data_IF_191897888028
#
_entry.id   IF_191897888028
#
_cell.length_a   1.000
_cell.length_b   1.000
_cell.length_c   1.000
_cell.angle_alpha   90.00
_cell.angle_beta   90.00
_cell.angle_gamma   90.00
#
_symmetry.space_group_name_H-M   'P 1'
#
loop_
_entity.id
_entity.type
_entity.pdbx_description
1 polymer ?
#
# COMPACT_ATOMS: atom_id res chain seq x y z
N UNK A 1 -14.34 -5.75 -13.51
CA UNK A 1 -14.25 -4.29 -13.27
C UNK A 1 -14.25 -3.67 -11.62
N UNK A 2 -13.49 -3.47 -10.68
CA UNK A 2 -13.31 -2.86 -9.39
C UNK A 2 -13.07 -1.84 -9.38
N UNK A 3 -13.94 -0.72 -8.76
CA UNK A 3 -13.49 0.41 -8.36
C UNK A 3 -13.59 0.93 -7.15
N UNK A 4 -12.34 1.76 -6.80
CA UNK A 4 -12.68 1.82 -5.27
C UNK A 4 -12.15 3.42 -4.78
N UNK A 5 -12.10 3.87 -3.65
CA UNK A 5 -12.12 5.23 -3.29
C UNK A 5 -11.19 5.09 -2.35
N UNK A 6 -10.21 6.13 -1.64
CA UNK A 6 -8.92 6.09 -0.84
C UNK A 6 -8.53 7.27 -0.50
N UNK A 7 -8.96 7.71 0.55
CA UNK A 7 -8.51 8.78 1.45
C UNK A 7 -7.42 8.37 2.11
N UNK A 8 -6.14 9.35 1.33
CA UNK A 8 -4.76 9.09 1.08
C UNK A 8 -4.10 10.23 2.42
N UNK A 9 -4.69 11.11 2.75
CA UNK A 9 -4.44 12.45 4.16
C UNK A 9 -2.66 12.33 3.64
N UNK A 10 -2.56 12.56 1.78
CA UNK A 10 -1.05 12.84 1.23
C UNK A 10 -1.27 14.36 1.08
N UNK A 11 -1.99 15.14 2.39
CA UNK A 11 -1.71 16.52 1.71
C UNK A 11 -0.56 16.80 2.86
N UNK A 12 0.03 18.11 2.87
CA UNK A 12 1.23 18.45 3.71
C UNK A 12 1.11 20.13 3.57
N UNK A 13 1.92 20.41 4.87
CA UNK A 13 1.42 21.61 5.29
C UNK A 13 2.86 22.99 4.43
N UNK A 14 3.20 22.05 4.08
CA UNK A 14 4.17 22.85 2.99
C UNK A 14 4.02 22.96 1.62
N UNK A 15 4.96 23.58 0.82
CA UNK A 15 4.96 23.64 -0.63
C UNK A 15 5.70 22.68 -1.20
N UNK A 16 5.91 21.88 -1.94
CA UNK A 16 6.47 20.89 -2.92
C UNK A 16 6.84 19.89 -1.69
N UNK A 17 6.70 19.35 -0.38
CA UNK A 17 7.04 18.56 1.01
C UNK A 17 5.84 17.49 0.08
N UNK A 18 4.93 17.08 -0.56
CA UNK A 18 4.27 16.26 -0.92
C UNK A 18 5.49 15.31 -2.32
N UNK A 19 5.19 15.87 -3.09
CA UNK A 19 6.58 15.50 -4.21
C UNK A 19 7.89 15.27 -3.70
N UNK A 20 8.02 15.77 -2.64
CA UNK A 20 9.89 15.39 -2.16
C UNK A 20 9.32 14.10 -1.29
N UNK A 21 8.61 13.92 -0.44
CA UNK A 21 7.93 12.57 -0.16
C UNK A 21 8.32 11.09 -0.83
N UNK A 22 7.03 11.65 -2.37
CA UNK A 22 6.90 10.35 -2.86
C UNK A 22 8.08 10.12 -3.94
N UNK A 23 8.88 11.27 -3.99
CA UNK A 23 10.44 11.04 -4.75
C UNK A 23 11.18 10.12 -4.26
N UNK A 24 10.60 9.72 -2.84
CA UNK A 24 11.55 8.27 -2.86
C UNK A 24 10.58 7.09 -2.33
N UNK A 25 11.05 5.82 -2.55
CA UNK A 25 10.87 4.81 -1.80
C UNK A 25 10.04 4.92 0.04
N UNK A 26 11.06 5.45 0.52
CA UNK A 26 11.07 5.46 1.96
C UNK A 26 9.98 6.05 2.78
N UNK A 27 8.83 6.74 2.09
CA UNK A 27 7.96 7.65 2.92
C UNK A 27 6.82 6.09 3.36
N UNK A 28 7.16 6.08 4.27
CA UNK A 28 6.15 5.14 5.56
C UNK A 28 4.86 5.09 5.18
N UNK A 29 4.05 6.06 5.33
CA UNK A 29 3.03 6.79 4.90
C UNK A 29 2.52 6.27 3.62
N UNK A 30 3.43 6.73 2.45
CA UNK A 30 2.86 6.24 0.75
C UNK A 30 2.91 5.20 0.79
N UNK A 31 4.14 4.61 1.60
CA UNK A 31 3.73 2.58 1.31
C UNK A 31 2.83 1.94 1.80
N UNK A 32 2.47 2.50 3.39
CA UNK A 32 1.03 1.72 3.83
C UNK A 32 0.11 1.83 2.88
N UNK A 33 -0.07 3.09 2.53
CA UNK A 33 -1.57 3.16 1.40
C UNK A 33 -1.26 2.72 0.00
N UNK A 34 -0.26 2.69 -0.27
CA UNK A 34 -0.19 1.24 -1.76
C UNK A 34 -0.33 0.68 -1.29
N UNK A 35 0.27 -0.33 -0.72
CA UNK A 35 0.15 -1.78 0.19
C UNK A 35 -1.55 -2.01 0.42
N UNK A 36 -2.14 -0.60 0.87
CA UNK A 36 -3.80 -1.21 1.00
C UNK A 36 -4.51 -1.00 -0.01
N UNK A 37 -3.90 -0.08 -0.83
CA UNK A 37 -4.78 -0.51 -2.53
C UNK A 37 -4.03 -2.05 -3.63
N UNK A 38 -3.07 -2.08 -2.98
CA UNK A 38 -2.58 -3.16 -4.13
C UNK A 38 -3.39 -4.37 -3.73
N UNK A 39 -3.45 -4.77 -2.07
CA UNK A 39 -3.88 -5.85 -1.59
C UNK A 39 -5.70 -5.75 -1.83
N UNK A 40 -6.06 -4.54 -2.43
CA UNK A 40 -7.50 -4.42 -2.59
C UNK A 40 -7.66 -5.14 -4.10
N UNK A 41 -6.64 -4.82 -4.63
CA UNK A 41 -6.41 -4.64 -6.49
C UNK A 41 -7.58 -4.04 -7.39
N UNK A 42 -7.32 -3.22 -7.56
CA UNK A 42 -8.93 -1.95 -7.78
C UNK A 42 -8.48 -1.97 -9.15
N UNK A 43 -8.98 -2.00 -10.17
CA UNK A 43 -8.82 -1.29 -11.78
C UNK A 43 -8.56 0.35 -12.05
N UNK A 44 -9.65 0.44 -10.83
CA UNK A 44 -9.16 2.31 -10.87
C UNK A 44 -9.91 2.56 -9.79
N UNK A 45 -9.01 3.25 -9.05
CA UNK A 45 -8.80 4.17 -7.58
C UNK A 45 -8.75 5.67 -7.76
N UNK A 46 -9.76 6.17 -6.89
CA UNK A 46 -9.96 7.69 -6.66
C UNK A 46 -8.95 7.75 -5.47
N UNK A 47 -7.81 8.32 -5.70
CA UNK A 47 -7.22 8.88 -4.15
C UNK A 47 -7.56 10.53 -4.00
N UNK A 48 -8.34 10.46 -2.45
CA UNK A 48 -8.33 12.55 -1.84
C UNK A 48 -7.38 12.24 -1.31
N UNK A 49 -7.38 13.66 -0.59
CA UNK A 49 -6.58 14.43 0.30
C UNK A 49 -4.70 14.14 -0.60
N UNK A 50 -4.49 14.53 -1.97
CA UNK A 50 -3.45 14.16 -2.18
C UNK A 50 -2.90 15.97 -2.98
N UNK A 51 -2.14 16.67 -2.56
CA UNK A 51 -1.67 17.59 -2.91
C UNK A 51 -1.64 17.72 -4.42
N UNK A 52 -1.85 19.12 -4.67
CA UNK A 52 -1.54 19.63 -6.43
C UNK A 52 -0.54 19.81 -6.98
N UNK A 53 0.60 19.28 -7.20
CA UNK A 53 1.97 19.47 -8.03
C UNK A 53 1.80 19.55 -9.45
N UNK A 54 2.29 20.66 -9.90
CA UNK A 54 2.30 21.02 -11.37
C UNK A 54 2.29 20.19 -12.08
N UNK A 55 1.90 19.90 -13.17
CA UNK A 55 2.08 18.75 -14.26
C UNK A 55 1.92 17.36 -13.34
N UNK A 56 1.55 17.38 -12.60
CA UNK A 56 0.86 15.69 -12.05
C UNK A 56 2.17 15.09 -11.93
N UNK A 57 3.45 15.63 -11.15
CA UNK A 57 4.18 14.94 -11.35
C UNK A 57 4.24 14.39 -9.63
N UNK A 58 3.59 14.29 -8.64
CA UNK A 58 3.32 13.93 -7.80
C UNK A 58 2.82 12.52 -7.50
N UNK A 59 1.40 12.90 -8.54
CA UNK A 59 0.76 11.20 -9.36
C UNK A 59 1.90 10.61 -9.90
N UNK A 60 2.39 10.56 -10.71
CA UNK A 60 3.75 9.97 -11.22
C UNK A 60 4.54 9.56 -10.49
N UNK A 61 5.05 10.21 -9.11
CA UNK A 61 6.11 9.91 -8.29
C UNK A 61 5.54 8.85 -7.56
N UNK A 62 3.93 8.90 -6.81
CA UNK A 62 3.40 7.83 -6.31
C UNK A 62 3.24 6.48 -7.19
N UNK A 63 3.03 6.84 -8.29
CA UNK A 63 3.08 5.56 -9.38
C UNK A 63 4.57 4.93 -9.41
N UNK A 64 5.44 5.26 -9.61
CA UNK A 64 6.77 4.89 -9.84
C UNK A 64 7.48 4.11 -8.91
N UNK A 65 7.19 4.82 -7.11
CA UNK A 65 8.01 4.91 -6.38
C UNK A 65 7.11 3.96 -5.86
N UNK A 66 5.87 3.67 -5.10
CA UNK A 66 4.79 3.52 -4.39
C UNK A 66 3.61 2.39 -4.82
N UNK A 67 3.42 2.73 -5.77
CA UNK A 67 2.00 1.74 -6.01
C UNK A 67 2.42 0.89 -7.72
N UNK A 68 3.68 0.96 -7.99
CA UNK A 68 4.62 -0.20 -9.15
C UNK A 68 5.52 -0.97 -8.06
N UNK A 69 5.40 -0.69 -7.12
CA UNK A 69 6.62 -1.85 -6.27
C UNK A 69 6.12 -2.45 -5.31
N UNK A 70 6.43 -3.38 -6.35
CA UNK A 70 5.39 -4.88 -5.10
C UNK A 70 6.10 -4.61 -3.53
N UNK A 71 5.23 -5.40 -2.80
CA UNK A 71 4.94 -4.93 -1.14
C UNK A 71 4.76 -6.65 -0.84
N UNK A 72 5.40 -6.81 0.48
CA UNK A 72 5.91 -8.08 1.19
C UNK A 72 5.81 -7.67 2.48
N UNK A 73 4.61 -8.61 2.71
CA UNK A 73 3.82 -8.53 4.27
C UNK A 73 4.18 -9.53 4.95
N UNK A 74 3.58 -9.16 6.24
CA UNK A 74 3.68 -10.67 6.93
C UNK A 74 2.44 -10.41 8.15
N UNK A 75 1.62 -11.57 7.87
CA UNK A 75 0.25 -11.59 8.76
C UNK A 75 0.74 -12.77 10.01
N UNK A 76 1.18 -11.93 11.41
CA UNK A 76 1.15 -12.34 12.70
C UNK A 76 1.14 -11.50 13.48
N UNK A 77 -0.83 -11.66 13.36
CA UNK A 77 -1.99 -10.83 14.56
C UNK A 77 -1.08 -11.32 15.97
N UNK A 78 -0.97 -10.07 16.85
CA UNK A 78 -0.82 -10.02 18.20
C UNK A 78 -1.65 -11.22 18.62
N UNK A 79 -1.29 -11.57 19.82
CA UNK A 79 -2.07 -11.94 20.65
C UNK A 79 -3.31 -11.39 21.37
N UNK A 80 -4.63 -11.57 21.01
CA UNK A 80 -5.46 -10.83 21.44
C UNK A 80 -6.27 -9.87 19.88
N UNK A 81 -5.44 -9.62 18.90
CA UNK A 81 -5.94 -9.31 17.48
C UNK A 81 -7.10 -9.60 16.65
N UNK A 82 -7.59 -9.78 15.71
CA UNK A 82 -8.37 -10.57 15.22
C UNK A 82 -7.49 -11.32 14.28
N UNK A 83 -7.60 -12.50 14.24
CA UNK A 83 -6.47 -13.34 13.56
C UNK A 83 -5.30 -14.64 14.05
N UNK A 84 -5.51 -13.91 15.89
CA UNK A 84 -3.87 -14.00 16.07
C UNK A 84 -4.13 -16.10 16.82
N UNK A 85 -5.75 -16.74 16.72
CA UNK A 85 -5.58 -17.55 16.80
C UNK A 85 -5.04 -19.19 15.51
N UNK A 86 -4.70 -18.21 14.61
CA UNK A 86 -3.97 -18.78 13.59
C UNK A 86 -2.42 -18.80 13.18
N UNK A 87 -2.34 -17.72 14.60
CA UNK A 87 -0.59 -17.70 14.34
C UNK A 87 0.00 -18.34 15.80
N UNK A 88 -1.04 -18.28 17.04
CA UNK A 88 -0.63 -18.63 18.14
C UNK A 88 -1.15 -20.01 18.88
N UNK A 89 -1.50 -20.71 18.45
CA UNK A 89 -2.38 -21.84 18.63
C UNK A 89 -2.19 -22.83 17.88
N UNK A 90 -0.97 -24.07 18.09
CA UNK A 90 -0.71 -24.87 17.13
C UNK A 90 -1.87 -25.87 17.04
N UNK A 91 -2.45 -25.70 17.52
CA UNK A 91 -4.02 -27.07 17.30
C UNK A 91 -5.21 -26.41 16.05
N UNK A 92 -4.39 -25.43 15.90
CA UNK A 92 -5.52 -23.94 14.97
C UNK A 92 -4.89 -24.02 13.64
N UNK A 93 -4.03 -23.65 13.80
CA UNK A 93 -2.89 -23.60 12.51
C UNK A 93 -1.53 -24.70 12.63
N UNK A 94 -0.99 -25.17 11.83
CA UNK A 94 0.80 -25.32 11.63
C UNK A 94 1.59 -24.01 11.87
N UNK A 95 2.92 -24.60 11.82
CA UNK A 95 3.92 -23.84 11.61
C UNK A 95 4.67 -22.76 10.43
N UNK A 96 3.62 -22.98 9.38
CA UNK A 96 2.99 -22.38 7.93
C UNK A 96 2.43 -21.08 8.58
N UNK A 97 3.02 -19.81 8.54
CA UNK A 97 2.22 -18.83 8.90
C UNK A 97 1.71 -17.93 7.46
N UNK A 98 0.95 -17.07 7.43
CA UNK A 98 0.67 -16.53 6.27
C UNK A 98 1.49 -15.01 5.90
N UNK A 99 2.32 -15.51 4.81
CA UNK A 99 3.27 -14.32 3.99
C UNK A 99 2.36 -13.59 2.71
N UNK A 100 2.02 -12.51 2.53
CA UNK A 100 2.07 -12.31 1.22
C UNK A 100 3.02 -11.61 0.34
N UNK A 101 3.16 -11.43 -1.19
CA UNK A 101 4.17 -10.63 -1.67
C UNK A 101 3.06 -10.21 -3.25
N UNK A 102 3.24 -9.26 -3.49
CA UNK A 102 2.52 -8.54 -4.33
C UNK A 102 3.63 -8.66 -5.85
N UNK A 103 3.24 -9.73 -6.23
CA UNK A 103 4.28 -9.87 -7.52
C UNK A 103 3.47 -9.36 -8.85
N UNK A 104 4.65 -8.43 -9.23
CA UNK A 104 4.29 -7.53 -11.01
C UNK A 104 5.46 -9.07 -11.77
N UNK A 105 4.43 -9.86 -12.57
CA UNK A 105 4.43 -10.86 -13.17
C UNK A 105 4.53 -10.50 -14.67
N UNK A 106 5.81 -10.40 -15.47
CA UNK A 106 5.99 -9.77 -16.98
C UNK A 106 4.88 -10.64 -17.77
N UNK A 107 4.35 -9.42 -18.86
CA UNK A 107 3.17 -10.23 -19.54
C UNK A 107 2.01 -10.59 -19.26
N UNK A 108 1.27 -10.19 -18.51
CA UNK A 108 -0.06 -10.43 -17.48
C UNK A 108 -0.66 -9.05 -17.30
N UNK A 109 -1.23 -8.53 -18.97
CA UNK A 109 -2.38 -7.46 -18.47
C UNK A 109 -3.26 -8.21 -18.52
#
# INVERSE_FOLDING_TARGET
MRVATCNASLNRGAEGQLLRDLSTPGNEQAQNIAEVIQINAPDVVLVHEFDHVPGGRAAEAFRDHHLSVSRNGVFWPMLGEPGSGLTSDPALATDHHLVWVDMDVPGKR
#
